data_IF_976579874862
#
_entry.id   IF_976579874862
#
_cell.length_a   1.000
_cell.length_b   1.000
_cell.length_c   1.000
_cell.angle_alpha   90.00
_cell.angle_beta   90.00
_cell.angle_gamma   90.00
#
_symmetry.space_group_name_H-M   'P 1'
#
loop_
_entity.id
_entity.type
_entity.pdbx_description
1 polymer ?
#
# COMPACT_ATOMS: atom_id res chain seq x y z
N UNK A 1 -49.31 -57.67 -47.09
CA UNK A 1 -47.93 -58.26 -45.98
C UNK A 1 -46.86 -57.44 -46.01
N UNK A 2 -45.88 -57.38 -44.86
CA UNK A 2 -45.09 -56.81 -44.35
C UNK A 2 -44.82 -55.10 -44.33
N UNK A 3 -45.06 -55.26 -42.95
CA UNK A 3 -44.58 -53.79 -42.22
C UNK A 3 -43.41 -53.29 -42.61
N UNK A 4 -42.75 -52.51 -42.82
CA UNK A 4 -41.47 -51.80 -42.79
C UNK A 4 -41.65 -50.48 -41.54
N UNK A 5 -41.14 -50.63 -40.63
CA UNK A 5 -40.75 -49.91 -39.06
C UNK A 5 -39.74 -49.05 -39.75
N UNK A 6 -40.05 -48.04 -39.62
CA UNK A 6 -38.84 -46.80 -39.78
C UNK A 6 -38.90 -46.30 -38.19
N UNK A 7 -37.70 -46.41 -38.03
CA UNK A 7 -36.93 -46.39 -36.50
C UNK A 7 -36.69 -45.02 -36.58
N UNK A 8 -36.91 -43.85 -36.35
CA UNK A 8 -36.79 -42.65 -36.25
C UNK A 8 -35.74 -42.25 -34.83
N UNK A 9 -34.72 -41.95 -34.86
CA UNK A 9 -33.51 -41.68 -34.31
C UNK A 9 -33.38 -40.11 -33.99
N UNK A 10 -34.25 -39.81 -32.22
CA UNK A 10 -34.07 -38.91 -32.51
C UNK A 10 -32.35 -38.45 -31.66
N UNK A 11 -31.83 -37.60 -32.56
CA UNK A 11 -30.00 -37.19 -31.37
C UNK A 11 -30.65 -36.00 -31.02
N UNK A 12 -30.83 -36.18 -29.73
CA UNK A 12 -30.90 -35.29 -28.69
C UNK A 12 -29.13 -34.58 -28.43
N UNK A 13 -28.79 -33.62 -28.85
CA UNK A 13 -28.21 -32.15 -28.93
C UNK A 13 -28.01 -31.68 -27.80
N UNK A 14 -27.73 -32.25 -26.30
CA UNK A 14 -27.56 -31.64 -25.35
C UNK A 14 -26.66 -30.17 -25.43
N UNK A 15 -27.34 -29.21 -25.89
CA UNK A 15 -26.15 -27.61 -25.71
C UNK A 15 -26.26 -27.37 -24.10
N UNK A 16 -24.96 -28.29 -23.86
CA UNK A 16 -24.59 -27.49 -22.67
C UNK A 16 -23.72 -25.98 -22.70
N UNK A 17 -24.84 -25.22 -22.46
CA UNK A 17 -24.79 -23.65 -22.13
C UNK A 17 -23.75 -23.56 -20.86
N UNK A 18 -22.74 -23.36 -21.03
CA UNK A 18 -21.09 -23.07 -19.91
C UNK A 18 -21.17 -21.78 -19.58
N UNK A 19 -22.51 -21.72 -18.57
CA UNK A 19 -22.53 -20.04 -17.86
C UNK A 19 -21.16 -20.03 -17.43
N UNK A 20 -20.68 -19.31 -17.85
CA UNK A 20 -19.07 -18.52 -17.39
C UNK A 20 -19.57 -17.11 -16.57
N UNK A 21 -20.15 -17.99 -15.44
CA UNK A 21 -20.34 -17.10 -14.29
C UNK A 21 -19.16 -16.45 -14.26
N UNK A 22 -19.13 -15.27 -15.02
CA UNK A 22 -17.81 -13.96 -14.43
C UNK A 22 -18.03 -13.94 -13.02
N UNK A 23 -17.00 -14.45 -12.17
CA UNK A 23 -16.70 -13.53 -10.78
C UNK A 23 -16.74 -12.57 -11.24
N UNK A 24 -16.93 -11.30 -11.02
CA UNK A 24 -16.72 -10.12 -10.62
C UNK A 24 -15.75 -9.66 -9.58
N UNK A 25 -14.10 -10.15 -10.01
CA UNK A 25 -13.75 -9.65 -8.88
C UNK A 25 -14.01 -8.80 -7.99
N UNK A 26 -14.39 -8.57 -6.53
CA UNK A 26 -14.47 -7.24 -6.17
C UNK A 26 -13.59 -6.13 -6.17
N UNK A 27 -13.81 -5.11 -6.80
CA UNK A 27 -12.71 -3.69 -7.04
C UNK A 27 -12.26 -3.96 -5.74
N UNK A 28 -10.62 -3.64 -5.89
CA UNK A 28 -9.60 -3.40 -4.74
C UNK A 28 -9.59 -1.91 -4.43
N UNK A 29 -10.06 -0.91 -3.26
CA UNK A 29 -9.97 0.15 -2.61
C UNK A 29 -8.58 0.64 -1.99
N UNK A 30 -7.46 1.17 -2.40
CA UNK A 30 -6.52 1.66 -1.93
C UNK A 30 -6.47 2.77 -2.12
N UNK A 31 -6.54 3.64 -0.58
CA UNK A 31 -6.33 4.97 -0.34
C UNK A 31 -5.10 5.05 0.33
N UNK A 32 -4.08 6.54 -0.75
CA UNK A 32 -2.86 6.81 0.01
C UNK A 32 -3.18 7.82 0.24
N UNK A 33 -2.28 8.46 1.30
CA UNK A 33 -1.70 10.17 1.95
C UNK A 33 -0.48 9.88 1.77
N UNK A 34 0.34 11.23 1.10
CA UNK A 34 1.40 11.43 0.98
C UNK A 34 1.51 12.93 1.83
N UNK A 35 2.58 13.34 2.48
CA UNK A 35 2.81 14.09 3.39
C UNK A 35 2.90 15.66 2.61
N UNK A 36 3.29 15.35 1.25
CA UNK A 36 3.97 16.41 0.68
C UNK A 36 4.65 16.34 -0.69
N UNK A 37 4.35 16.63 -1.96
CA UNK A 37 5.28 16.00 -3.36
C UNK A 37 6.52 16.31 -3.33
N UNK A 38 7.15 15.80 -3.12
CA UNK A 38 8.87 15.49 -3.77
C UNK A 38 8.65 14.00 -4.61
N UNK A 39 9.95 14.40 -5.31
CA UNK A 39 10.36 13.10 -6.04
C UNK A 39 10.81 11.50 -5.15
N UNK A 40 11.32 11.95 -4.22
CA UNK A 40 11.78 10.22 -3.86
C UNK A 40 9.92 9.86 -2.96
N UNK A 41 9.52 10.71 -2.06
CA UNK A 41 8.18 10.13 -1.59
C UNK A 41 7.44 9.87 -3.19
N UNK A 42 6.82 10.73 -4.27
CA UNK A 42 6.64 10.25 -5.30
C UNK A 42 6.95 8.81 -6.41
N UNK A 43 8.30 8.90 -5.99
CA UNK A 43 8.79 7.57 -6.80
C UNK A 43 8.54 6.63 -5.84
N UNK A 44 8.18 6.18 -4.39
CA UNK A 44 7.43 5.59 -3.65
C UNK A 44 5.98 5.35 -3.57
N UNK A 45 5.13 5.93 -4.76
CA UNK A 45 4.30 5.82 -4.65
C UNK A 45 3.98 5.09 -5.84
N UNK A 46 5.06 5.42 -6.51
CA UNK A 46 5.25 4.75 -8.27
C UNK A 46 5.37 3.75 -8.36
N UNK A 47 6.38 3.01 -7.05
CA UNK A 47 6.81 1.64 -6.93
C UNK A 47 5.74 0.91 -6.20
N UNK A 48 4.54 1.37 -5.32
CA UNK A 48 3.40 1.08 -5.18
C UNK A 48 2.54 0.57 -6.23
N UNK A 49 2.10 1.73 -7.05
CA UNK A 49 1.31 1.52 -8.32
C UNK A 49 2.07 0.15 -9.21
N UNK A 50 3.28 0.23 -9.30
CA UNK A 50 3.98 -0.65 -10.50
C UNK A 50 3.58 -2.05 -9.54
N UNK A 51 3.85 -2.39 -8.38
CA UNK A 51 3.87 -3.03 -7.45
C UNK A 51 2.30 -4.21 -7.03
N UNK A 52 1.58 -3.63 -7.61
CA UNK A 52 -0.01 -3.14 -7.15
C UNK A 52 -0.27 -4.27 -8.39
N UNK A 53 0.14 -3.45 -10.07
CA UNK A 53 -0.17 -4.09 -10.88
C UNK A 53 0.80 -5.84 -11.34
N UNK A 54 1.98 -5.58 -10.96
CA UNK A 54 2.53 -7.04 -10.80
C UNK A 54 1.90 -7.53 -10.11
N UNK A 55 1.02 -7.46 -9.12
CA UNK A 55 -0.17 -8.53 -8.36
C UNK A 55 -1.30 -8.71 -9.49
N UNK A 56 -1.23 -8.22 -10.24
CA UNK A 56 -3.22 -8.03 -11.14
C UNK A 56 -3.99 -7.18 -10.82
N UNK A 57 -3.48 -6.24 -9.82
CA UNK A 57 -4.55 -4.94 -9.74
C UNK A 57 -3.78 -3.51 -10.90
N UNK A 58 -5.03 -3.62 -11.35
CA UNK A 58 -4.85 -1.87 -12.57
C UNK A 58 -5.93 -1.61 -12.33
N UNK A 59 -5.46 -0.01 -12.30
CA UNK A 59 -6.70 1.06 -11.76
C UNK A 59 -7.62 1.35 -13.16
N UNK A 60 -8.94 1.41 -13.04
CA UNK A 60 -9.98 1.41 -14.23
C UNK A 60 -10.67 -0.24 -14.35
N UNK A 61 -9.72 -1.28 -13.57
CA UNK A 61 -10.21 -2.73 -14.38
C UNK A 61 -10.89 -3.01 -12.67
N UNK A 62 -9.78 -3.48 -11.80
CA UNK A 62 -10.15 -4.00 -10.24
C UNK A 62 -9.38 -3.31 -9.21
N UNK A 63 -8.93 -2.22 -9.57
CA UNK A 63 -8.45 -1.21 -8.45
C UNK A 63 -9.05 0.26 -8.29
N UNK A 64 -9.36 0.73 -7.69
CA UNK A 64 -9.26 1.78 -7.38
C UNK A 64 -8.63 2.85 -6.54
N UNK A 65 -8.05 3.27 -6.82
CA UNK A 65 -6.63 3.81 -6.33
C UNK A 65 -6.94 5.69 -6.18
N UNK A 66 -6.72 5.60 -4.92
CA UNK A 66 -7.35 7.38 -4.44
C UNK A 66 -6.34 7.92 -3.83
N UNK A 67 -5.63 8.98 -4.20
CA UNK A 67 -4.34 9.91 -3.73
C UNK A 67 -4.68 10.97 -3.58
N UNK A 68 -4.30 11.33 -1.94
CA UNK A 68 -3.80 12.97 -1.91
C UNK A 68 -3.20 13.28 -0.62
N UNK A 69 -2.42 14.65 -1.46
CA UNK A 69 -1.39 15.39 -0.99
C UNK A 69 -1.59 15.99 0.33
N UNK A 70 -0.92 16.20 1.89
CA UNK A 70 -1.16 16.78 2.41
C UNK A 70 -0.58 18.30 2.49
N UNK A 71 -0.02 18.64 1.21
CA UNK A 71 0.86 19.72 1.13
C UNK A 71 1.52 20.17 2.32
N UNK A 72 2.41 19.46 2.74
CA UNK A 72 3.47 19.22 3.80
C UNK A 72 2.68 19.83 5.48
N UNK A 73 1.94 19.71 5.94
CA UNK A 73 0.49 20.30 6.58
C UNK A 73 -0.13 19.25 7.31
N UNK A 74 0.54 18.64 8.46
CA UNK A 74 -0.05 17.21 9.26
C UNK A 74 -1.49 17.92 9.77
N UNK A 75 -1.84 18.84 10.09
CA UNK A 75 -3.55 19.11 10.05
C UNK A 75 -4.32 18.72 9.01
N UNK A 76 -4.28 18.96 7.54
CA UNK A 76 -4.24 18.55 6.45
C UNK A 76 -4.13 17.14 6.28
N UNK A 77 -2.92 16.34 6.88
CA UNK A 77 -3.24 14.83 6.65
C UNK A 77 -4.34 14.38 7.73
N UNK A 78 -4.49 14.63 8.47
CA UNK A 78 -5.60 14.47 9.50
C UNK A 78 -6.84 14.35 8.98
N UNK A 79 -7.18 15.53 8.63
CA UNK A 79 -7.94 15.68 7.70
C UNK A 79 -8.71 14.33 6.74
N UNK A 80 -7.73 14.45 5.79
CA UNK A 80 -7.57 13.49 4.77
C UNK A 80 -7.85 11.86 5.49
N UNK A 81 -7.37 12.19 6.39
CA UNK A 81 -7.12 10.45 7.11
C UNK A 81 -8.65 9.95 7.99
N UNK A 82 -9.09 10.99 8.25
CA UNK A 82 -10.88 11.06 8.44
C UNK A 82 -11.88 10.95 6.92
N UNK A 83 -11.45 11.74 6.31
CA UNK A 83 -12.31 11.35 5.20
C UNK A 83 -11.99 10.04 4.64
N UNK A 84 -11.01 9.21 4.64
CA UNK A 84 -10.75 7.83 4.19
C UNK A 84 -11.18 6.49 4.76
N UNK A 85 -10.97 6.96 6.27
CA UNK A 85 -11.84 6.32 6.63
C UNK A 85 -13.08 6.02 6.97
N UNK A 86 -13.86 7.33 6.61
CA UNK A 86 -15.34 7.41 6.14
C UNK A 86 -15.32 6.53 5.17
N UNK A 87 -14.50 6.75 3.61
CA UNK A 87 -14.92 6.44 2.44
C UNK A 87 -14.62 4.64 2.52
N UNK A 88 -14.08 4.53 3.92
CA UNK A 88 -13.87 2.56 3.87
C UNK A 88 -12.93 2.07 2.62
N UNK A 89 -12.01 2.69 2.34
CA UNK A 89 -10.90 1.55 1.92
C UNK A 89 -10.61 0.32 2.07
N UNK A 90 -10.60 -1.06 1.37
CA UNK A 90 -9.59 -2.07 1.19
C UNK A 90 -8.31 -1.89 2.08
N UNK A 91 -7.71 -0.75 2.29
CA UNK A 91 -6.23 -0.27 2.40
C UNK A 91 -6.02 0.72 2.29
N UNK A 92 -5.70 1.02 3.64
CA UNK A 92 -4.71 2.98 3.43
C UNK A 92 -3.35 2.65 3.59
N UNK A 93 -2.88 3.71 3.05
CA UNK A 93 -1.27 3.83 2.75
C UNK A 93 -0.78 4.93 3.07
N UNK A 94 0.21 5.19 4.28
CA UNK A 94 0.81 6.52 4.42
C UNK A 94 2.44 6.83 3.79
N UNK A 95 2.30 7.43 3.24
CA UNK A 95 4.34 7.82 2.88
C UNK A 95 4.67 9.23 4.00
N UNK A 96 5.37 9.19 4.53
CA UNK A 96 6.20 9.57 5.31
C UNK A 96 5.45 9.29 7.00
N UNK A 97 5.92 9.80 7.51
CA UNK A 97 5.45 9.81 9.16
C UNK A 97 4.02 10.49 9.22
N UNK A 98 4.17 11.30 9.33
CA UNK A 98 2.90 12.27 9.48
C UNK A 98 1.92 11.64 8.93
N UNK A 99 1.70 11.58 8.01
CA UNK A 99 0.53 10.59 7.54
C UNK A 99 0.46 9.35 7.76
N UNK A 100 1.71 8.58 7.93
CA UNK A 100 1.07 7.41 8.62
C UNK A 100 0.39 7.31 9.68
N UNK A 101 1.20 8.43 11.01
CA UNK A 101 0.32 8.39 12.32
C UNK A 101 -0.95 9.64 12.39
N UNK A 102 -1.26 10.04 11.28
CA UNK A 102 -2.89 10.29 11.22
C UNK A 102 -3.43 9.31 10.77
N UNK A 103 -3.33 8.31 9.91
CA UNK A 103 -3.81 6.80 9.45
C UNK A 103 -4.28 6.29 10.60
N UNK A 104 -3.14 5.75 11.20
CA UNK A 104 -2.80 4.87 12.03
C UNK A 104 -3.90 5.52 13.31
N UNK A 105 -4.06 6.62 14.11
CA UNK A 105 -4.55 7.19 14.78
C UNK A 105 -5.98 7.18 14.15
N UNK A 106 -6.78 7.12 13.03
CA UNK A 106 -7.87 7.42 12.53
C UNK A 106 -8.46 6.21 12.73
N UNK A 107 -8.01 4.93 12.77
CA UNK A 107 -8.56 3.77 12.32
C UNK A 107 -8.23 2.46 13.48
N UNK A 108 -8.32 1.54 13.70
CA UNK A 108 -8.42 0.47 13.85
C UNK A 108 -8.54 -1.14 13.45
N UNK A 109 -9.59 -0.55 12.67
CA UNK A 109 -9.92 -2.06 11.69
C UNK A 109 -9.31 -2.06 10.55
N UNK A 110 -9.14 -0.65 9.52
CA UNK A 110 -8.72 -0.33 7.70
C UNK A 110 -7.49 -0.87 8.27
N UNK A 111 -6.74 -2.31 7.07
CA UNK A 111 -5.29 -2.01 7.17
C UNK A 111 -4.75 -0.88 6.74
N UNK A 112 -3.69 -0.76 7.77
CA UNK A 112 -2.99 0.34 7.17
C UNK A 112 -1.08 0.11 6.96
N UNK A 113 -1.07 0.70 6.29
CA UNK A 113 0.32 0.36 5.38
C UNK A 113 1.44 1.56 5.28
N UNK A 114 2.29 1.67 6.11
CA UNK A 114 3.09 2.56 5.69
C UNK A 114 4.43 2.41 5.11
N UNK A 115 4.73 3.57 4.56
CA UNK A 115 6.29 3.53 4.00
C UNK A 115 7.56 4.52 4.02
N UNK A 116 8.66 4.89 3.78
CA UNK A 116 8.87 6.09 4.25
C UNK A 116 8.93 7.05 5.68
N UNK A 117 9.27 5.62 6.35
CA UNK A 117 8.76 5.98 7.65
C UNK A 117 10.78 5.82 8.49
N UNK A 118 11.02 6.39 8.96
CA UNK A 118 12.85 6.15 9.06
C UNK A 118 12.38 5.18 10.60
N UNK A 119 11.59 5.78 11.15
CA UNK A 119 11.68 5.18 13.12
C UNK A 119 9.93 4.68 13.30
N UNK A 120 9.88 3.73 12.48
CA UNK A 120 8.13 3.21 13.37
C UNK A 120 7.92 3.32 14.16
N UNK A 121 8.73 2.69 15.16
CA UNK A 121 8.86 2.53 16.70
C UNK A 121 8.89 3.59 16.97
N UNK A 122 9.86 4.58 17.37
CA UNK A 122 9.83 5.77 17.50
C UNK A 122 8.52 6.64 17.07
N UNK A 123 8.20 6.76 16.02
CA UNK A 123 7.38 7.31 15.71
C UNK A 123 5.34 6.18 16.06
N UNK A 124 5.80 5.71 16.95
CA UNK A 124 4.66 4.88 17.57
C UNK A 124 3.44 4.53 16.49
N UNK A 125 3.91 3.97 15.57
CA UNK A 125 2.96 3.30 13.99
C UNK A 125 2.85 1.61 14.91
N UNK A 126 4.01 1.17 15.37
CA UNK A 126 4.25 -0.31 15.64
C UNK A 126 4.27 -0.31 16.92
N UNK A 127 4.83 -1.23 17.85
CA UNK A 127 6.09 -1.39 19.49
C UNK A 127 6.90 -1.84 18.98
N UNK A 128 7.14 -3.17 17.65
CA UNK A 128 8.17 -3.58 17.38
C UNK A 128 8.19 -3.75 15.92
N UNK A 129 9.01 -4.37 14.92
CA UNK A 129 9.25 -4.32 14.08
C UNK A 129 8.86 -6.24 13.23
N UNK A 130 8.98 -6.65 14.10
CA UNK A 130 8.93 -8.09 13.77
C UNK A 130 7.78 -8.85 13.88
N UNK A 131 6.86 -8.06 14.90
CA UNK A 131 5.39 -7.93 15.07
C UNK A 131 4.89 -6.40 15.12
N UNK A 132 4.41 -5.76 13.88
CA UNK A 132 4.05 -4.71 13.67
C UNK A 132 2.22 -4.37 14.95
N UNK A 133 1.55 -5.69 14.63
CA UNK A 133 0.06 -5.44 15.17
C UNK A 133 -0.54 -5.78 14.24
N UNK A 134 -2.01 -5.29 15.13
CA UNK A 134 -3.36 -6.19 14.10
C UNK A 134 -3.23 -5.83 12.82
N UNK A 135 -3.45 -4.38 12.53
CA UNK A 135 -3.98 -3.82 11.62
C UNK A 135 -2.88 -2.89 10.67
N UNK A 136 -1.72 -2.83 11.27
CA UNK A 136 -0.60 -1.53 10.86
C UNK A 136 0.73 -2.58 10.74
N UNK A 137 1.08 -2.14 9.60
CA UNK A 137 2.43 -3.06 8.73
C UNK A 137 3.00 -1.92 7.96
N UNK A 138 4.24 -1.81 7.47
CA UNK A 138 4.86 -1.17 6.33
C UNK A 138 6.51 -1.24 6.35
N UNK A 139 7.19 -0.64 5.90
CA UNK A 139 8.40 -0.53 5.30
C UNK A 139 8.77 0.63 6.49
N UNK A 140 10.22 0.67 6.91
CA UNK A 140 11.58 1.08 7.31
C UNK A 140 12.34 1.71 6.41
N UNK A 141 12.35 3.32 6.61
CA UNK A 141 13.54 3.45 5.41
C UNK A 141 14.96 4.28 6.85
N UNK A 142 15.12 3.08 7.45
CA UNK A 142 16.21 3.18 8.82
C UNK A 142 17.50 3.58 7.82
N UNK A 143 18.42 4.82 7.50
CA UNK A 143 19.58 4.38 7.22
C UNK A 143 20.59 3.93 8.53
N UNK A 144 21.88 3.11 7.66
CA UNK A 144 22.73 2.81 9.16
C UNK A 144 23.68 4.23 9.43
N UNK A 145 23.37 5.45 9.65
CA UNK A 145 23.89 6.74 10.01
C UNK A 145 25.14 6.12 10.78
N UNK A 146 25.63 5.37 11.43
CA UNK A 146 26.58 4.55 12.46
C UNK A 146 27.37 4.53 10.75
N UNK A 147 27.38 3.51 10.28
CA UNK A 147 28.04 3.19 9.41
C UNK A 147 28.55 4.05 8.20
N UNK A 148 27.69 5.16 8.03
CA UNK A 148 28.23 6.58 7.13
C UNK A 148 29.20 7.08 7.77
N UNK A 149 28.66 7.47 9.43
CA UNK A 149 29.86 8.46 10.16
C UNK A 149 31.25 7.40 10.05
N UNK A 150 31.41 5.83 10.02
CA UNK A 150 32.58 5.25 9.79
C UNK A 150 33.12 5.54 8.63
N UNK A 151 32.30 5.21 8.06
CA UNK A 151 32.99 5.50 6.14
C UNK A 151 33.58 6.94 6.10
N UNK A 152 33.00 7.91 6.76
CA UNK A 152 33.12 9.71 6.39
C UNK A 152 34.48 9.82 7.23
N UNK A 153 34.65 8.78 8.34
CA UNK A 153 36.15 8.55 8.76
C UNK A 153 37.42 8.01 8.68
N UNK A 154 36.74 6.71 7.64
CA UNK A 154 37.75 6.02 6.69
C UNK A 154 38.37 7.18 5.82
N UNK A 155 37.46 7.51 4.72
CA UNK A 155 37.81 8.46 3.88
C UNK A 155 38.84 10.09 4.21
N UNK A 156 38.48 10.11 5.44
CA UNK A 156 38.95 11.30 5.86
C UNK A 156 39.24 11.54 7.38
N UNK A 157 39.84 11.04 7.54
CA UNK A 157 40.90 10.44 8.72
C UNK A 157 40.81 11.33 10.16
N UNK A 158 41.15 12.54 9.57
CA UNK A 158 41.49 13.84 9.98
C UNK A 158 40.43 14.75 10.49
N UNK A 159 39.10 14.53 10.18
CA UNK A 159 37.84 15.20 10.28
C UNK A 159 37.66 15.31 11.78
N UNK A 160 37.52 16.47 12.29
CA UNK A 160 36.91 16.69 13.56
C UNK A 160 35.75 16.84 14.51
N UNK A 161 35.29 16.96 12.89
CA UNK A 161 33.22 17.33 13.30
C UNK A 161 33.11 17.13 11.68
N UNK A 162 31.64 16.25 12.29
CA UNK A 162 30.97 15.61 10.90
C UNK A 162 29.47 16.67 10.43
N UNK A 163 29.70 17.55 10.84
CA UNK A 163 28.85 18.68 10.82
C UNK A 163 27.38 17.98 11.10
N UNK A 164 27.40 16.89 11.79
CA UNK A 164 25.77 16.45 12.34
C UNK A 164 25.46 17.22 13.08
N UNK A 165 24.44 17.90 13.27
CA UNK A 165 23.96 17.80 14.51
C UNK A 165 23.22 16.66 14.98
N UNK A 166 23.22 16.26 16.39
CA UNK A 166 22.72 15.52 17.18
C UNK A 166 21.06 16.35 16.94
N UNK A 167 20.13 15.23 16.41
CA UNK A 167 18.79 14.94 17.06
C UNK A 167 18.95 14.73 18.22
N UNK A 168 18.08 15.53 19.25
CA UNK A 168 17.74 15.03 20.84
C UNK A 168 16.87 13.90 20.37
N UNK A 169 16.94 12.79 21.31
CA UNK A 169 16.39 11.59 21.23
C UNK A 169 15.07 11.79 22.09
#
# INVERSE_FOLDING_TARGET
>A
MKAAKVIATAALAGITLLSSASIMAKTAKVAVSQIVEHPALDATRQGLIDGLKAKGYEQGKNLEFDYKTAQGNPAIAVQIARQYVGEKPDVLVGIATPTAQALVSATRSIPVVFTAVTDPVGAKLVKQLEQPGKNVTGLSDLSPVSQHVELIKEILPNTKSNGGECYPR
#
